data_IF_461649455018
#
_entry.id   IF_461649455018
#
_cell.length_a   1.000
_cell.length_b   1.000
_cell.length_c   1.000
_cell.angle_alpha   90.00
_cell.angle_beta   90.00
_cell.angle_gamma   90.00
#
_symmetry.space_group_name_H-M   'P 1'
#
loop_
_entity.id
_entity.type
_entity.pdbx_description
1 polymer ?
#
# COMPACT_ATOMS: atom_id res chain seq x y z
N UNK A 1 0.52 4.54 -1.99
CA UNK A 1 1.06 5.81 -1.60
C UNK A 1 1.58 6.66 -2.96
N UNK A 2 1.19 8.05 -2.97
CA UNK A 2 2.02 8.87 -3.77
C UNK A 2 2.72 9.39 -2.88
N UNK A 3 3.87 9.67 -3.61
CA UNK A 3 4.63 10.31 -2.98
C UNK A 3 5.34 12.19 -3.93
N UNK A 4 4.77 12.74 -3.20
CA UNK A 4 5.08 13.98 -3.90
C UNK A 4 5.98 14.81 -3.16
N UNK A 5 7.61 15.53 -3.68
CA UNK A 5 8.38 15.48 -3.20
C UNK A 5 8.17 16.69 -2.65
N UNK A 6 8.14 17.44 -0.96
CA UNK A 6 7.98 18.38 0.23
C UNK A 6 6.15 18.60 0.29
N UNK A 7 5.59 17.33 -0.40
CA UNK A 7 3.69 17.96 0.43
C UNK A 7 3.58 16.38 1.36
N UNK A 8 2.95 16.77 2.33
CA UNK A 8 1.99 16.03 3.15
C UNK A 8 1.56 14.37 2.31
N UNK A 9 2.30 13.63 2.59
CA UNK A 9 1.82 11.83 2.36
C UNK A 9 0.06 11.73 2.11
N UNK A 10 -0.36 11.24 0.59
CA UNK A 10 -1.42 10.90 0.78
C UNK A 10 -1.37 8.67 0.59
N UNK A 11 -2.56 8.63 0.95
CA UNK A 11 -2.34 6.71 0.85
C UNK A 11 -4.36 7.07 0.52
N UNK A 12 -3.83 6.21 -0.81
CA UNK A 12 -5.44 6.23 -1.86
C UNK A 12 -5.99 5.08 -1.49
N UNK A 13 -7.49 5.15 -1.29
CA UNK A 13 -8.38 4.55 -0.62
C UNK A 13 -8.73 3.05 -1.74
N UNK A 14 -8.61 3.66 -3.47
CA UNK A 14 -8.99 2.23 -4.20
C UNK A 14 -7.53 1.94 -4.34
N UNK A 15 -6.66 2.36 -4.83
CA UNK A 15 -5.20 1.90 -5.16
C UNK A 15 -5.19 0.70 -3.68
N UNK A 16 -5.06 1.03 -2.71
CA UNK A 16 -5.16 0.33 -1.98
C UNK A 16 -5.97 -1.28 -1.44
N UNK A 17 -7.04 -1.04 -2.55
CA UNK A 17 -8.18 -2.07 -2.58
C UNK A 17 -7.42 -3.04 -3.82
N UNK A 18 -7.18 -2.52 -4.35
CA UNK A 18 -6.34 -3.69 -5.64
C UNK A 18 -5.27 -3.73 -4.64
N UNK A 19 -4.57 -3.30 -3.68
CA UNK A 19 -3.48 -4.34 -3.45
C UNK A 19 -4.15 -4.92 -2.12
N UNK A 20 -5.03 -4.60 -1.49
CA UNK A 20 -5.44 -5.67 -0.27
C UNK A 20 -6.56 -7.18 -0.85
N UNK A 21 -6.76 -6.68 -1.75
CA UNK A 21 -7.64 -7.77 -2.60
C UNK A 21 -6.72 -9.25 -2.98
N UNK A 22 -5.62 -8.78 -2.87
CA UNK A 22 -4.27 -10.17 -3.78
C UNK A 22 -4.48 -11.07 -2.69
N UNK A 23 -4.86 -10.77 -1.07
CA UNK A 23 -4.96 -11.67 0.06
C UNK A 23 -6.13 -12.96 -0.29
N UNK A 24 -7.15 -12.60 -1.21
CA UNK A 24 -8.47 -13.40 -1.82
C UNK A 24 -7.78 -14.04 -2.62
N UNK A 25 -7.09 -13.50 -3.90
CA UNK A 25 -7.08 -13.97 -5.10
C UNK A 25 -6.62 -15.42 -5.20
N UNK A 26 -5.61 -16.15 -4.45
CA UNK A 26 -5.82 -17.35 -4.41
C UNK A 26 -6.41 -17.97 -4.12
N UNK A 27 -7.40 -17.98 -2.72
CA UNK A 27 -8.72 -18.37 -2.13
C UNK A 27 -9.50 -18.01 -3.64
N UNK A 28 -10.16 -17.27 -4.21
CA UNK A 28 -11.14 -17.42 -5.44
C UNK A 28 -10.17 -18.21 -6.39
N UNK A 29 -9.35 -17.73 -7.07
CA UNK A 29 -8.55 -19.18 -8.04
C UNK A 29 -9.14 -20.47 -7.47
N UNK A 30 -8.54 -21.04 -6.65
CA UNK A 30 -8.77 -22.74 -6.45
C UNK A 30 -10.31 -22.86 -5.64
N UNK A 31 -10.86 -21.71 -5.51
CA UNK A 31 -13.05 -21.42 -5.52
C UNK A 31 -13.31 -22.75 -6.73
N UNK A 32 -12.83 -22.12 -7.99
CA UNK A 32 -13.31 -22.45 -9.19
C UNK A 32 -12.71 -23.83 -9.93
N UNK A 33 -14.18 -24.52 -10.00
CA UNK A 33 -13.47 -25.74 -10.71
C UNK A 33 -13.16 -25.88 -12.19
N UNK A 34 -13.65 -25.37 -12.92
CA UNK A 34 -13.59 -24.66 -14.26
C UNK A 34 -12.14 -24.24 -14.19
N UNK A 35 -10.98 -24.27 -15.01
CA UNK A 35 -9.36 -23.68 -15.27
C UNK A 35 -10.07 -21.97 -16.31
N UNK A 36 -11.02 -22.47 -17.14
CA UNK A 36 -11.39 -21.18 -18.15
C UNK A 36 -11.89 -19.77 -16.92
N UNK A 37 -12.83 -20.17 -16.07
CA UNK A 37 -13.31 -19.24 -14.56
C UNK A 37 -12.21 -18.95 -14.01
N UNK A 38 -11.02 -19.61 -13.63
CA UNK A 38 -9.99 -18.98 -13.21
C UNK A 38 -9.08 -18.15 -14.12
N UNK A 39 -8.71 -18.28 -15.17
CA UNK A 39 -8.41 -17.45 -16.14
C UNK A 39 -9.53 -16.49 -16.51
N UNK A 40 -10.46 -16.52 -16.31
CA UNK A 40 -11.62 -15.07 -16.40
C UNK A 40 -11.65 -14.36 -15.66
N UNK A 41 -11.33 -14.87 -13.80
CA UNK A 41 -11.43 -13.82 -13.00
C UNK A 41 -9.96 -13.34 -12.61
N UNK A 42 -8.91 -13.86 -12.87
CA UNK A 42 -7.62 -13.14 -13.18
C UNK A 42 -7.36 -12.10 -14.19
N UNK A 43 -7.92 -12.65 -14.89
CA UNK A 43 -8.05 -11.33 -16.23
C UNK A 43 -8.84 -9.78 -16.04
N UNK A 44 -9.93 -10.06 -14.86
CA UNK A 44 -10.96 -8.86 -14.50
C UNK A 44 -10.60 -8.92 -13.23
N UNK A 45 -9.45 -9.47 -12.65
CA UNK A 45 -8.83 -8.45 -11.62
C UNK A 45 -7.56 -7.77 -12.05
N UNK A 46 -6.69 -8.00 -13.28
CA UNK A 46 -6.09 -7.22 -13.50
C UNK A 46 -6.61 -5.89 -14.64
N UNK A 47 -7.65 -6.47 -14.81
CA UNK A 47 -8.25 -5.43 -15.89
C UNK A 47 -9.03 -4.21 -15.04
N UNK A 48 -9.58 -4.46 -13.72
CA UNK A 48 -10.07 -3.47 -12.43
C UNK A 48 -8.96 -2.94 -11.94
N UNK A 49 -7.88 -3.31 -11.84
CA UNK A 49 -6.88 -2.84 -11.07
C UNK A 49 -5.82 -1.57 -11.83
N UNK A 50 -6.34 -1.51 -13.29
CA UNK A 50 -5.56 -1.27 -14.22
C UNK A 50 -6.56 0.00 -14.19
N UNK A 51 -8.05 -0.14 -14.30
CA UNK A 51 -8.74 0.90 -14.38
C UNK A 51 -8.54 1.57 -13.26
N UNK A 52 -8.93 1.32 -12.15
CA UNK A 52 -8.41 1.89 -10.53
C UNK A 52 -7.04 2.73 -11.03
N UNK A 53 -5.68 2.16 -11.12
CA UNK A 53 -4.46 2.85 -11.83
C UNK A 53 -4.84 3.97 -12.39
N UNK A 54 -5.75 3.73 -13.72
CA UNK A 54 -5.70 4.84 -14.50
C UNK A 54 -6.63 5.98 -13.99
N UNK A 55 -7.76 5.51 -13.72
CA UNK A 55 -8.82 6.48 -13.01
C UNK A 55 -8.53 7.27 -11.77
N UNK A 56 -7.35 6.96 -11.18
CA UNK A 56 -6.13 7.59 -9.89
C UNK A 56 -5.25 8.63 -10.81
N UNK A 57 -5.32 8.71 -11.81
CA UNK A 57 -4.38 9.98 -12.66
C UNK A 57 -3.02 8.88 -12.91
N UNK A 58 -2.60 7.83 -12.85
CA UNK A 58 -1.64 6.84 -13.36
C UNK A 58 -0.06 7.26 -12.32
N UNK A 59 -0.65 7.15 -10.97
CA UNK A 59 0.12 7.83 -10.07
C UNK A 59 1.52 7.11 -10.39
N UNK A 60 3.02 8.26 -10.28
CA UNK A 60 4.39 7.85 -10.38
C UNK A 60 4.66 7.06 -8.96
N UNK A 61 5.39 6.05 -8.99
CA UNK A 61 5.92 5.21 -7.60
C UNK A 61 6.92 6.19 -7.83
N UNK A 62 6.98 7.03 -6.75
CA UNK A 62 8.50 7.61 -6.36
C UNK A 62 9.44 6.72 -5.56
N UNK A 63 10.26 5.92 -5.46
CA UNK A 63 10.87 4.90 -5.07
C UNK A 63 12.54 5.43 -4.87
N UNK A 64 12.53 6.37 -5.45
CA UNK A 64 13.91 6.93 -4.84
C UNK A 64 13.85 7.79 -3.64
N UNK A 65 12.67 8.92 -3.76
CA UNK A 65 12.64 9.38 -2.55
C UNK A 65 12.17 8.92 -1.28
N UNK A 66 10.98 7.23 -1.61
CA UNK A 66 10.98 6.52 -0.72
C UNK A 66 12.38 5.68 0.01
N UNK A 67 13.33 5.24 -0.52
CA UNK A 67 14.62 4.73 -0.63
C UNK A 67 15.57 5.63 0.82
N UNK A 68 15.33 6.76 -0.19
CA UNK A 68 16.92 8.12 0.23
C UNK A 68 16.42 9.15 0.85
N UNK A 69 15.47 9.63 0.48
CA UNK A 69 14.57 10.66 1.68
C UNK A 69 13.84 10.48 2.58
N UNK A 70 12.45 9.61 2.27
CA UNK A 70 11.52 9.59 3.45
C UNK A 70 11.91 8.82 4.55
N UNK A 71 11.87 9.33 6.12
CA UNK A 71 12.75 8.75 6.77
C UNK A 71 11.27 8.37 8.00
N UNK A 72 11.48 7.32 8.30
CA UNK A 72 10.52 6.61 9.04
C UNK A 72 10.52 7.39 10.38
N UNK A 73 9.39 7.45 10.54
CA UNK A 73 9.05 7.93 12.62
C UNK A 73 9.96 7.39 13.70
N UNK A 74 10.15 7.26 14.88
CA UNK A 74 10.66 6.16 15.78
C UNK A 74 9.94 6.20 16.81
N UNK A 75 8.84 6.19 16.22
CA UNK A 75 7.72 5.57 16.84
C UNK A 75 7.27 4.04 16.11
N UNK A 76 7.78 3.80 14.64
CA UNK A 76 7.16 2.77 13.71
C UNK A 76 8.54 1.99 13.26
N UNK A 77 9.56 2.81 13.12
CA UNK A 77 10.91 2.19 12.92
C UNK A 77 10.92 0.63 13.19
N UNK A 78 10.93 0.51 14.31
CA UNK A 78 10.80 -0.86 15.56
C UNK A 78 12.38 -1.15 14.71
N UNK A 79 13.58 -1.08 14.87
CA UNK A 79 14.68 -1.30 14.23
C UNK A 79 15.69 -2.41 14.96
N UNK A 80 15.54 -2.09 16.31
CA UNK A 80 15.74 -2.80 17.54
C UNK A 80 14.98 -4.21 17.64
N UNK A 81 14.13 -4.47 16.96
CA UNK A 81 13.24 -5.64 16.90
C UNK A 81 13.99 -6.80 16.10
N UNK A 82 14.00 -7.84 16.76
CA UNK A 82 14.38 -9.04 15.82
C UNK A 82 13.33 -9.50 14.77
N UNK A 83 12.06 -9.39 14.91
CA UNK A 83 10.99 -9.17 13.17
C UNK A 83 10.41 -7.63 13.48
N UNK A 84 11.23 -6.87 12.72
CA UNK A 84 10.35 -5.34 12.63
C UNK A 84 9.04 -5.42 12.33
N UNK A 85 8.23 -6.80 11.66
CA UNK A 85 7.06 -7.21 11.35
C UNK A 85 6.15 -7.44 12.15
N UNK A 86 6.25 -7.70 13.17
CA UNK A 86 5.51 -8.47 14.23
C UNK A 86 4.93 -7.40 14.62
N UNK A 87 5.55 -5.85 15.44
CA UNK A 87 5.45 -4.54 15.99
C UNK A 87 4.05 -4.08 15.26
N UNK A 88 4.28 -3.96 14.03
CA UNK A 88 3.40 -3.31 13.18
C UNK A 88 2.23 -4.18 12.78
N UNK A 89 2.29 -5.06 12.18
CA UNK A 89 1.09 -6.02 12.45
C UNK A 89 0.33 -5.92 13.63
N UNK A 90 0.76 -6.51 15.30
CA UNK A 90 0.54 -6.07 16.21
C UNK A 90 -0.73 -4.55 16.11
N UNK A 91 0.25 -3.39 16.48
CA UNK A 91 -0.59 -2.00 16.48
C UNK A 91 -1.43 -1.52 15.22
N UNK A 92 -1.17 -2.37 13.90
CA UNK A 92 -2.28 -1.83 12.59
C UNK A 92 -3.36 -2.54 13.41
N UNK A 93 -3.79 -3.86 13.90
CA UNK A 93 -4.85 -4.33 14.37
C UNK A 93 -5.74 -3.26 15.80
N UNK A 94 -5.06 -2.45 16.23
CA UNK A 94 -5.70 -1.67 17.10
C UNK A 94 -6.67 -0.09 16.17
N UNK A 95 -6.31 -0.04 15.24
CA UNK A 95 -6.50 0.70 14.24
C UNK A 95 -8.56 0.19 14.12
N UNK A 96 -8.82 1.68 14.40
CA UNK A 96 -10.62 1.71 13.75
C UNK A 96 -11.02 1.32 12.20
N UNK A 97 -10.15 1.52 11.41
CA UNK A 97 -10.23 1.65 9.78
C UNK A 97 -9.80 0.48 9.65
N UNK A 98 -10.64 -0.77 9.59
CA UNK A 98 -10.09 -2.10 9.36
C UNK A 98 -9.15 -2.44 7.63
N UNK A 99 -8.96 -1.04 6.81
CA UNK A 99 -8.29 -1.24 5.84
C UNK A 99 -6.97 -1.10 6.15
N UNK A 100 -6.77 -0.89 7.38
CA UNK A 100 -4.86 -0.29 8.04
C UNK A 100 -4.50 -2.18 7.78
N UNK A 101 -5.06 -2.64 8.84
CA UNK A 101 -4.32 -4.17 8.94
C UNK A 101 -4.24 -4.98 7.75
N UNK A 102 -5.65 -4.67 7.05
CA UNK A 102 -5.68 -5.54 5.29
C UNK A 102 -4.28 -4.84 4.61
N UNK A 103 -3.71 -4.01 4.64
CA UNK A 103 -2.80 -3.00 3.96
C UNK A 103 -1.38 -3.81 4.07
N UNK A 104 -1.34 -3.73 5.59
CA UNK A 104 0.04 -4.29 6.47
C UNK A 104 0.11 -5.71 6.35
N UNK A 105 -0.97 -6.10 6.64
CA UNK A 105 -0.76 -8.22 5.97
C UNK A 105 -0.44 -8.17 4.57
N UNK A 106 -0.88 -7.40 3.55
CA UNK A 106 -0.67 -7.95 1.97
C UNK A 106 0.41 -7.33 1.79
N UNK A 107 1.26 -6.14 2.52
CA UNK A 107 2.46 -5.90 2.19
C UNK A 107 3.20 -7.39 2.87
N UNK A 108 3.32 -7.63 3.99
CA UNK A 108 3.99 -9.31 4.26
C UNK A 108 4.18 -10.36 3.41
N UNK A 109 2.49 -10.15 3.07
CA UNK A 109 2.31 -11.16 2.03
C UNK A 109 2.83 -11.07 0.97
N UNK A 110 3.08 -9.97 0.25
CA UNK A 110 3.54 -9.91 -0.91
C UNK A 110 5.17 -9.46 -1.21
N UNK A 111 6.04 -9.54 0.32
CA UNK A 111 7.36 -9.25 0.59
C UNK A 111 7.41 -10.95 0.55
N UNK A 112 6.76 -12.13 0.76
CA UNK A 112 6.92 -13.45 1.32
C UNK A 112 6.99 -13.85 -0.30
N UNK A 113 6.48 -13.52 -1.51
CA UNK A 113 6.79 -13.94 -3.08
C UNK A 113 7.57 -13.16 -4.03
N UNK A 114 8.13 -12.24 -3.44
CA UNK A 114 8.92 -10.76 -4.17
C UNK A 114 9.88 -11.96 -4.19
N UNK A 115 10.91 -12.68 -4.76
CA UNK A 115 11.78 -13.36 -5.40
C UNK A 115 13.28 -12.21 -6.09
N UNK A 116 12.64 -11.04 -5.96
CA UNK A 116 13.75 -10.35 -6.58
C UNK A 116 14.77 -9.78 -5.19
N UNK A 117 15.52 -8.78 -6.09
CA UNK A 117 17.34 -8.96 -5.37
C UNK A 117 17.84 -7.55 -5.96
N UNK A 118 18.61 -7.15 -4.83
CA UNK A 118 18.96 -5.70 -5.21
C UNK A 118 18.32 -4.65 -4.91
N UNK A 119 18.58 -3.86 -6.12
CA UNK A 119 18.18 -2.82 -6.69
C UNK A 119 16.54 -2.62 -7.32
N UNK A 120 16.19 -4.12 -7.49
CA UNK A 120 14.67 -4.86 -7.85
C UNK A 120 13.69 -5.08 -6.92
N UNK A 121 14.29 -5.27 -5.50
CA UNK A 121 13.77 -5.65 -4.59
C UNK A 121 13.01 -4.43 -3.91
N UNK A 122 11.52 -5.02 -3.74
CA UNK A 122 10.62 -3.61 -3.47
C UNK A 122 10.86 -3.05 -1.88
N UNK A 123 10.88 -1.76 -1.09
CA UNK A 123 11.11 -1.72 0.30
C UNK A 123 9.76 -2.25 0.94
N UNK A 124 9.43 -3.22 0.74
CA UNK A 124 7.80 -3.49 1.84
C UNK A 124 7.73 -3.24 3.16
N UNK A 125 8.70 -3.25 3.70
CA UNK A 125 8.45 -2.92 5.39
C UNK A 125 8.34 -1.36 5.52
N UNK A 126 9.26 -0.81 4.51
CA UNK A 126 9.75 1.00 4.12
C UNK A 126 8.20 1.14 3.71
N UNK A 127 7.59 0.54 2.82
CA UNK A 127 5.98 1.00 2.98
C UNK A 127 4.62 0.88 4.02
N UNK A 128 4.90 -0.28 4.75
CA UNK A 128 4.20 -0.62 5.36
C UNK A 128 4.32 0.40 6.97
N UNK A 129 5.32 0.78 6.93
CA UNK A 129 5.93 1.67 7.82
C UNK A 129 5.51 3.39 7.36
N UNK A 130 5.31 3.57 5.92
CA UNK A 130 4.93 5.01 5.78
C UNK A 130 3.24 5.31 6.09
N UNK A 131 2.45 3.74 6.09
CA UNK A 131 1.30 3.69 6.48
C UNK A 131 1.00 4.36 7.90
N UNK A 132 1.98 3.53 8.40
CA UNK A 132 1.43 3.77 9.88
C UNK A 132 2.13 5.52 10.44
N UNK A 133 2.43 5.82 9.63
CA UNK A 133 3.33 7.32 10.31
C UNK A 133 2.44 8.05 9.10
N UNK A 134 1.69 7.86 8.42
CA UNK A 134 0.59 8.57 8.06
C UNK A 134 -1.10 8.37 8.29
N UNK A 135 -0.93 7.44 9.17
CA UNK A 135 -2.78 6.94 9.39
C UNK A 135 -2.52 7.18 11.51
N UNK A 136 -1.67 6.53 12.03
CA UNK A 136 -1.45 6.77 13.58
C UNK A 136 -0.65 7.93 13.61
N UNK A 137 -1.24 8.22 14.88
CA UNK A 137 -2.12 8.06 15.90
C UNK A 137 -3.74 8.42 15.80
N UNK A 138 -3.73 9.46 14.50
CA UNK A 138 -4.67 10.31 14.52
C UNK A 138 -6.07 9.43 13.79
N UNK A 139 -7.24 9.36 14.40
CA UNK A 139 -8.16 9.20 13.81
C UNK A 139 -9.14 10.23 12.40
N UNK A 140 -8.30 11.01 12.50
CA UNK A 140 -8.98 12.48 11.41
C UNK A 140 -7.95 12.21 10.14
N UNK A 141 -7.20 11.25 10.21
CA UNK A 141 -6.59 11.14 8.88
C UNK A 141 -7.13 9.63 8.27
N UNK A 142 -7.59 10.06 6.91
CA UNK A 142 -8.02 8.70 5.79
C UNK A 142 -7.32 9.02 4.79
N UNK A 143 -8.11 7.64 4.23
CA UNK A 143 -7.21 7.42 3.14
C UNK A 143 -7.86 8.66 1.95
N UNK A 144 -7.31 9.41 0.95
CA UNK A 144 -7.90 10.09 -0.04
C UNK A 144 -9.03 9.18 -0.78
N UNK A 145 -10.19 9.82 -1.30
CA UNK A 145 -10.53 9.25 -2.54
C UNK A 145 -10.25 10.23 -3.79
N UNK A 146 -9.24 11.73 -3.41
CA UNK A 146 -8.89 12.47 -4.86
C UNK A 146 -8.05 11.54 -5.60
N UNK A 147 -7.85 12.06 -6.97
CA UNK A 147 -6.98 11.24 -7.79
C UNK A 147 -5.52 11.55 -7.93
N UNK A 148 -4.52 10.59 -6.92
CA UNK A 148 -3.44 11.29 -6.14
C UNK A 148 -2.27 11.08 -7.69
N UNK A 149 -2.62 11.32 -8.81
CA UNK A 149 -2.39 11.08 -10.18
C UNK A 149 -2.10 12.45 -10.89
N UNK A 150 -3.12 13.17 -10.16
CA UNK A 150 -3.32 14.49 -10.83
C UNK A 150 -2.77 15.88 -10.36
N UNK A 151 -2.44 16.63 -10.90
CA UNK A 151 -1.59 17.76 -9.99
C UNK A 151 -2.82 18.65 -9.06
N UNK A 152 -3.98 19.00 -10.08
CA UNK A 152 -5.22 19.68 -9.32
C UNK A 152 -5.17 19.30 -7.21
N UNK A 153 -5.10 17.85 -7.53
CA UNK A 153 -5.45 17.57 -5.80
C UNK A 153 -4.11 17.40 -4.99
N UNK A 154 -2.98 18.21 -5.99
CA UNK A 154 -2.51 18.29 -4.91
C UNK A 154 -1.97 19.93 -4.32
N UNK A 155 -3.09 20.57 -4.85
CA UNK A 155 -2.63 22.30 -4.42
C UNK A 155 -3.22 22.41 -3.22
N UNK A 156 -4.22 21.88 -2.69
CA UNK A 156 -4.68 22.14 -1.22
C UNK A 156 -3.92 20.69 -0.49
N UNK A 157 -2.93 20.18 -0.95
CA UNK A 157 -2.26 19.54 0.36
C UNK A 157 -1.25 20.41 0.75
N UNK A 158 -0.85 20.28 2.18
CA UNK A 158 0.05 20.82 2.76
C UNK A 158 1.24 20.35 2.87
N UNK A 159 2.30 21.64 2.85
CA UNK A 159 3.76 21.72 2.47
C UNK A 159 4.34 20.89 4.21
N UNK A 160 5.93 19.83 3.46
CA UNK A 160 5.95 19.32 4.56
C UNK A 160 7.93 19.63 4.48
#
# INVERSE_FOLDING_TARGET
>A
AVIKPKKALRLDFFLMHATTSCLFLNLFVQSFKKKENQISFLKAKFAIDLLYYVARGRPELNLNYLLNEYQVSKEHSYSDAQNPWLPLVDKSLTHRDEHVPKAIRSLVYAEKFDNAQGKDKLPYLKIAQMIMDTLFPDDEKDWTHEGIGWDEYWKTVEDI
#
